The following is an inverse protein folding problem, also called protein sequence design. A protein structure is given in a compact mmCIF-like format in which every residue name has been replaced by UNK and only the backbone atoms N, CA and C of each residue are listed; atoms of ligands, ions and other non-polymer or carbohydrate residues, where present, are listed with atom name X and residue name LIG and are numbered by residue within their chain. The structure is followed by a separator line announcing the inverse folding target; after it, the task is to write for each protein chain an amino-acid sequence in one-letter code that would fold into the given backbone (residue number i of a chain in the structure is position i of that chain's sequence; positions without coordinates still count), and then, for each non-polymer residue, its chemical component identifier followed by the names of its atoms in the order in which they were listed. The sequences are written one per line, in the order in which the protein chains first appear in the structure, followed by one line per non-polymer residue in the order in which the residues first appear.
data_IF_688421552174
#
_entry.id   IF_688421552174
#
_cell.length_a   1.000
_cell.length_b   1.000
_cell.length_c   1.000
_cell.angle_alpha   90.00
_cell.angle_beta   90.00
_cell.angle_gamma   90.00
#
_symmetry.space_group_name_H-M   'P 1'
#
loop_
_entity.id
_entity.type
_entity.pdbx_description
1 polymer ?
#
# COMPACT_ATOMS: atom_id res chain seq x y z
N UNK A 1 2.61 -46.23 5.92
CA UNK A 1 3.28 -44.81 6.07
C UNK A 1 2.42 -43.64 6.11
N UNK A 2 1.57 -43.16 6.92
CA UNK A 2 0.83 -42.02 7.01
C UNK A 2 1.77 -40.67 7.14
N UNK A 3 1.80 -40.38 6.04
CA UNK A 3 2.65 -38.74 6.27
C UNK A 3 1.81 -38.02 6.88
N UNK A 4 2.23 -37.54 7.57
CA UNK A 4 1.68 -36.56 8.66
C UNK A 4 2.67 -35.63 7.56
N UNK A 5 2.08 -34.69 7.29
CA UNK A 5 1.99 -33.29 6.19
C UNK A 5 2.00 -32.28 7.51
N UNK A 6 3.31 -32.23 8.28
CA UNK A 6 3.57 -31.65 9.42
C UNK A 6 4.15 -30.25 8.21
N UNK A 7 3.08 -29.52 9.40
CA UNK A 7 2.94 -27.84 8.22
C UNK A 7 3.98 -27.82 9.09
N UNK A 8 5.62 -28.05 7.57
CA UNK A 8 6.80 -26.88 8.62
C UNK A 8 6.62 -25.52 8.54
N UNK A 9 6.48 -24.68 9.65
CA UNK A 9 6.61 -23.72 10.09
C UNK A 9 7.29 -22.38 9.12
N UNK A 10 8.34 -23.01 8.28
CA UNK A 10 8.73 -22.09 7.11
C UNK A 10 8.18 -21.83 6.52
N UNK A 11 6.63 -23.02 5.84
CA UNK A 11 5.91 -22.17 5.02
C UNK A 11 4.56 -21.80 5.61
N UNK A 12 4.42 -21.72 7.15
CA UNK A 12 3.42 -20.77 7.46
C UNK A 12 3.87 -19.24 6.79
N UNK A 13 3.57 -19.28 5.58
CA UNK A 13 3.72 -17.61 5.06
C UNK A 13 2.29 -16.84 6.10
N UNK A 14 2.29 -16.35 7.26
CA UNK A 14 1.56 -15.64 8.06
C UNK A 14 0.97 -14.29 7.17
N UNK A 15 -0.53 -14.43 6.54
CA UNK A 15 -1.42 -14.30 6.09
C UNK A 15 -1.25 -12.61 5.83
N UNK A 16 -0.45 -12.11 5.52
CA UNK A 16 0.04 -10.49 6.45
C UNK A 16 1.38 -10.07 6.09
N UNK A 17 1.97 -10.96 5.48
CA UNK A 17 3.47 -10.64 4.97
C UNK A 17 3.14 -9.68 3.41
N UNK A 18 3.10 -8.28 3.80
CA UNK A 18 3.48 -7.47 2.92
C UNK A 18 2.39 -6.85 1.78
N UNK A 19 0.91 -7.78 1.60
CA UNK A 19 -0.07 -7.76 1.09
C UNK A 19 -0.93 -7.15 1.43
N UNK A 20 -0.88 -6.33 2.39
CA UNK A 20 -1.83 -5.29 2.88
C UNK A 20 -2.96 -4.38 2.00
N UNK A 21 -3.78 -4.59 1.73
CA UNK A 21 -4.67 -3.24 0.58
C UNK A 21 -4.13 -1.73 0.77
N UNK A 22 -4.01 -2.34 2.37
CA UNK A 22 -3.57 -0.47 2.61
C UNK A 22 -2.12 -0.23 2.40
N UNK A 23 -1.58 -0.87 2.62
CA UNK A 23 0.31 -0.55 2.09
C UNK A 23 0.52 -0.41 0.74
N UNK A 24 -0.81 -1.18 -0.09
CA UNK A 24 -0.63 -0.99 -1.52
C UNK A 24 -1.23 0.04 -2.05
N UNK A 25 -2.77 0.50 -1.49
CA UNK A 25 -3.00 1.92 -1.85
C UNK A 25 -2.66 2.61 -1.27
N UNK A 26 -1.67 3.35 -0.32
CA UNK A 26 -0.98 4.48 -0.44
C UNK A 26 0.32 4.15 -1.18
N UNK A 27 0.98 3.23 -1.50
CA UNK A 27 2.09 3.28 -1.93
C UNK A 27 1.58 3.31 -3.85
N UNK A 28 0.15 3.37 -4.33
CA UNK A 28 -0.16 3.30 -5.58
C UNK A 28 -0.77 4.81 -5.78
N UNK A 29 -0.94 5.41 -5.16
CA UNK A 29 -1.65 6.68 -5.02
C UNK A 29 -0.55 7.53 -4.88
N UNK A 30 0.96 7.21 -4.25
CA UNK A 30 1.96 8.13 -4.46
C UNK A 30 3.11 7.72 -5.91
N UNK A 31 2.65 6.41 -6.13
CA UNK A 31 3.59 6.51 -7.92
C UNK A 31 2.71 7.13 -8.69
N UNK A 32 1.69 7.26 -8.60
CA UNK A 32 0.96 7.69 -9.72
C UNK A 32 1.24 9.14 -9.53
N UNK A 33 1.47 9.84 -8.51
CA UNK A 33 1.47 11.02 -8.41
C UNK A 33 3.29 11.55 -8.45
N UNK A 34 3.92 11.12 -8.34
CA UNK A 34 5.11 10.79 -8.74
C UNK A 34 5.03 10.64 -10.29
N UNK A 35 4.80 9.98 -11.12
CA UNK A 35 4.71 9.81 -12.63
C UNK A 35 4.14 11.00 -13.20
N UNK A 36 2.66 11.55 -12.57
CA UNK A 36 2.84 12.50 -12.85
C UNK A 36 3.30 13.87 -13.08
N UNK A 37 4.35 13.95 -11.89
CA UNK A 37 5.36 14.70 -11.71
C UNK A 37 5.91 15.00 -12.05
N UNK A 38 6.59 13.76 -12.68
CA UNK A 38 7.77 13.55 -13.83
C UNK A 38 7.69 13.69 -14.80
N UNK A 39 6.04 13.58 -15.55
CA UNK A 39 5.59 14.29 -16.91
C UNK A 39 5.70 15.52 -17.11
N UNK A 40 4.93 16.20 -15.69
CA UNK A 40 4.70 17.76 -16.02
C UNK A 40 5.89 18.59 -16.00
N UNK A 41 7.34 17.46 -15.53
CA UNK A 41 8.48 18.25 -14.85
C UNK A 41 9.32 18.31 -16.55
N UNK A 42 8.73 17.43 -17.10
CA UNK A 42 9.53 16.89 -18.51
C UNK A 42 8.90 17.85 -19.57
N UNK A 43 7.81 18.66 -19.51
CA UNK A 43 7.06 19.72 -20.16
C UNK A 43 7.57 20.82 -19.65
N UNK A 44 8.15 21.19 -18.58
CA UNK A 44 8.74 22.04 -18.04
C UNK A 44 7.08 23.27 -17.52
N UNK A 45 5.91 22.42 -16.67
CA UNK A 45 4.61 23.15 -16.54
C UNK A 45 4.72 22.88 -15.02
N UNK A 46 4.86 24.19 -14.75
CA UNK A 46 5.70 24.09 -13.29
C UNK A 46 3.90 23.93 -12.46
N UNK A 47 2.63 24.44 -13.05
CA UNK A 47 1.41 24.50 -12.24
C UNK A 47 0.25 22.87 -12.26
N UNK A 48 1.14 22.44 -13.06
CA UNK A 48 1.03 20.56 -13.06
C UNK A 48 1.90 19.54 -11.98
N UNK A 49 3.74 20.37 -11.43
CA UNK A 49 4.33 20.01 -10.57
C UNK A 49 3.88 20.04 -9.33
N UNK A 50 3.35 21.43 -8.91
CA UNK A 50 2.75 21.73 -7.92
C UNK A 50 1.38 20.84 -7.49
N UNK A 51 0.01 20.72 -8.47
CA UNK A 51 -0.44 19.58 -8.29
C UNK A 51 -0.25 18.45 -7.85
N UNK A 52 0.82 17.41 -8.71
CA UNK A 52 1.41 16.46 -8.06
C UNK A 52 2.03 16.32 -7.01
N UNK A 53 2.36 17.47 -6.21
CA UNK A 53 2.70 17.05 -4.85
C UNK A 53 1.74 16.93 -4.09
N UNK A 54 0.02 17.78 -4.61
CA UNK A 54 -0.85 17.54 -4.34
C UNK A 54 -1.54 16.08 -3.62
N UNK A 55 -1.44 15.40 -4.96
CA UNK A 55 -1.69 14.36 -5.20
C UNK A 55 -0.86 12.84 -4.41
N UNK A 56 0.14 13.38 -4.22
CA UNK A 56 1.09 13.17 -3.61
C UNK A 56 1.06 12.71 -1.72
N UNK A 57 0.40 13.87 -1.52
CA UNK A 57 -0.12 14.50 -0.18
C UNK A 57 -1.77 13.97 0.26
N UNK A 58 -2.18 13.61 -0.81
CA UNK A 58 -3.48 12.72 -0.97
C UNK A 58 -3.35 11.54 -0.54
N UNK A 59 -1.90 10.93 -1.14
CA UNK A 59 -1.87 9.40 -0.86
C UNK A 59 -1.28 9.12 0.56
N UNK A 60 -0.33 9.62 1.39
CA UNK A 60 -0.66 10.28 2.65
C UNK A 60 -1.77 9.64 3.70
N UNK A 61 -2.51 11.12 2.98
CA UNK A 61 -3.92 10.99 3.78
C UNK A 61 -4.62 9.97 3.92
N UNK A 62 -4.90 9.06 2.75
CA UNK A 62 -5.35 7.70 2.34
C UNK A 62 -4.98 6.47 3.42
N UNK A 63 -3.43 6.49 3.07
CA UNK A 63 -2.81 5.41 3.72
C UNK A 63 -2.97 5.74 5.15
N UNK A 64 -3.09 7.05 5.88
CA UNK A 64 -3.22 7.36 7.14
C UNK A 64 -4.38 7.13 7.82
N UNK A 65 -5.84 7.22 7.17
CA UNK A 65 -6.90 7.13 7.30
C UNK A 65 -7.36 5.00 7.22
N UNK A 66 -6.39 4.45 6.40
CA UNK A 66 -6.84 3.13 6.34
C UNK A 66 -5.73 2.23 7.53
N UNK A 67 -4.50 3.23 7.93
CA UNK A 67 -4.19 2.48 8.98
C UNK A 67 -5.18 2.70 10.31
N UNK A 68 -5.60 4.14 10.00
CA UNK A 68 -6.78 4.05 11.29
C UNK A 68 -8.02 3.53 11.27
N UNK A 69 -8.08 3.23 9.84
CA UNK A 69 -9.57 2.03 9.83
C UNK A 69 -9.28 0.50 10.03
N UNK A 70 -8.52 0.01 10.43
CA UNK A 70 -7.74 -1.57 11.16
C UNK A 70 -7.24 -1.88 9.14
N UNK A 71 -7.25 -1.31 8.06
CA UNK A 71 -6.36 -2.19 7.05
C UNK A 71 -4.84 -2.03 7.60
N UNK A 72 -4.35 -1.09 8.76
CA UNK A 72 -2.90 -1.51 8.54
C UNK A 72 -2.65 -2.54 9.41
N UNK A 73 -1.17 -2.75 9.50
CA UNK A 73 -0.99 -3.91 10.17
C UNK A 73 -1.43 -3.89 11.39
N UNK A 74 -1.94 -5.37 12.05
CA UNK A 74 -2.55 -5.38 12.96
C UNK A 74 -3.91 -5.09 13.72
N UNK A 75 -4.93 -4.92 12.44
CA UNK A 75 -5.96 -4.49 12.25
C UNK A 75 -6.69 -5.34 12.16
N UNK A 76 -8.10 -5.68 12.98
CA UNK A 76 -9.53 -6.52 12.76
C UNK A 76 -9.82 -6.63 11.60
N UNK A 77 -9.87 -6.08 10.43
CA UNK A 77 -10.40 -5.81 9.01
C UNK A 77 -8.73 -5.91 8.03
N UNK A 78 -7.83 -6.10 8.74
CA UNK A 78 -6.84 -6.41 7.29
C UNK A 78 -6.76 -7.81 6.79
N UNK A 79 -7.70 -8.27 6.09
CA UNK A 79 -7.82 -9.23 5.06
C UNK A 79 -7.64 -10.61 6.20
N UNK A 80 -7.38 -10.48 7.29
CA UNK A 80 -6.98 -12.08 8.63
C UNK A 80 -8.22 -12.39 9.04
N UNK A 81 -9.22 -11.74 8.07
CA UNK A 81 -10.64 -12.19 8.88
C UNK A 81 -10.94 -13.60 8.14
N UNK A 82 -10.21 -14.08 7.91
CA UNK A 82 -10.35 -16.04 8.06
C UNK A 82 -9.90 -17.36 8.26
#
# INVERSE_FOLDING_TARGET
MSQNTEIDPVYTEEIGHGNSIAAWACVGIMTIGFIIGGIAFAFHNATVVYASIGVVVLGLIVGWIMKKAGFGVGGSRSGAAH
#
